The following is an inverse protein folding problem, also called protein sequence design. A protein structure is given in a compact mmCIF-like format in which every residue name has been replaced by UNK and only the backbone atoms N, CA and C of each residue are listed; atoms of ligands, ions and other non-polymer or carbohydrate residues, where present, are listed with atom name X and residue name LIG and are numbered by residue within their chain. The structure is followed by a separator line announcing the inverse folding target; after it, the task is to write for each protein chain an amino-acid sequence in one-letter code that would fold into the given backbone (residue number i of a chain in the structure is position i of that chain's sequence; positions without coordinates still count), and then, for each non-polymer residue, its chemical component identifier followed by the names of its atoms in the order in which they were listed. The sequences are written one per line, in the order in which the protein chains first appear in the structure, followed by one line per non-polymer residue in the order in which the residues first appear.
data_IF_423423840343
#
_entry.id   IF_423423840343
#
_cell.length_a   1.000
_cell.length_b   1.000
_cell.length_c   1.000
_cell.angle_alpha   90.00
_cell.angle_beta   90.00
_cell.angle_gamma   90.00
#
_symmetry.space_group_name_H-M   'P 1'
#
loop_
_entity.id
_entity.type
_entity.pdbx_description
1 polymer ?
#
# COMPACT_ATOMS: atom_id res chain seq x y z
N UNK A 1 -5.11 2.28 5.00
CA UNK A 1 -6.73 1.57 4.19
C UNK A 1 -7.29 0.91 5.01
N UNK A 2 -8.67 1.53 5.84
CA UNK A 2 -9.79 1.56 6.76
C UNK A 2 -10.95 0.55 5.95
N UNK A 3 -11.13 -0.10 6.90
CA UNK A 3 -12.40 -0.58 6.53
C UNK A 3 -13.89 -0.32 7.13
N UNK A 4 -14.43 0.04 6.04
CA UNK A 4 -16.09 1.28 6.39
C UNK A 4 -17.02 0.04 6.31
N UNK A 5 -16.79 -1.32 6.55
CA UNK A 5 -18.07 -1.95 6.88
C UNK A 5 -18.42 -2.40 5.37
N UNK A 6 -19.37 -3.46 5.27
CA UNK A 6 -20.36 -3.87 4.45
C UNK A 6 -18.88 -3.95 2.78
N UNK A 7 -17.96 -4.90 2.78
CA UNK A 7 -16.88 -4.81 2.09
C UNK A 7 -16.25 -3.13 1.59
N UNK A 8 -16.59 -2.24 1.85
CA UNK A 8 -16.38 -1.08 1.34
C UNK A 8 -15.03 -0.68 2.59
N UNK A 9 -13.92 0.10 1.64
CA UNK A 9 -12.79 0.39 2.20
C UNK A 9 -12.28 1.94 1.52
N UNK A 10 -11.56 2.84 2.60
CA UNK A 10 -11.04 3.83 2.08
C UNK A 10 -9.53 3.42 2.31
N UNK A 11 -8.87 4.39 1.10
CA UNK A 11 -7.30 4.34 1.59
C UNK A 11 -7.17 5.97 0.90
N UNK A 12 -6.62 6.43 1.80
CA UNK A 12 -5.91 7.85 1.81
C UNK A 12 -4.66 8.00 2.88
N UNK A 13 -3.93 9.11 2.55
CA UNK A 13 -3.17 9.19 3.01
C UNK A 13 -1.90 10.50 2.86
N UNK A 14 -1.14 10.57 3.15
CA UNK A 14 -0.16 11.44 2.79
C UNK A 14 1.22 10.80 1.69
N UNK A 15 1.20 12.00 0.61
CA UNK A 15 2.35 11.68 -0.26
C UNK A 15 3.38 12.93 -0.29
N UNK A 16 4.77 13.57 0.05
CA UNK A 16 5.41 14.37 -0.22
C UNK A 16 5.62 14.32 -1.41
N UNK A 17 5.78 13.04 -2.81
CA UNK A 17 5.78 13.24 -3.63
C UNK A 17 4.41 13.73 -4.65
N UNK A 18 2.97 13.86 -4.21
CA UNK A 18 1.84 14.04 -4.85
C UNK A 18 1.71 15.46 -4.83
N UNK A 19 1.48 16.03 -6.53
CA UNK A 19 1.04 17.30 -7.02
C UNK A 19 0.23 17.77 -6.50
N UNK A 20 -0.74 17.29 -5.44
CA UNK A 20 -2.15 16.98 -5.56
C UNK A 20 -2.19 18.38 -4.33
N UNK A 21 -0.74 18.13 -3.88
CA UNK A 21 -1.02 19.45 -2.28
C UNK A 21 -0.50 20.66 -2.78
N UNK A 22 0.35 21.04 -3.73
CA UNK A 22 0.45 22.04 -4.34
C UNK A 22 0.25 22.65 -6.18
N UNK A 23 -1.21 21.60 -6.47
CA UNK A 23 -1.75 22.00 -7.57
C UNK A 23 -2.59 23.71 -7.32
N UNK A 24 -2.90 24.27 -8.37
CA UNK A 24 -3.20 25.19 -8.63
C UNK A 24 -4.47 25.31 -9.89
N UNK A 25 -5.65 25.48 -9.79
CA UNK A 25 -6.83 25.74 -8.48
C UNK A 25 -6.70 24.12 -7.61
N UNK A 26 -6.73 24.27 -6.55
CA UNK A 26 -6.81 23.02 -5.32
C UNK A 26 -7.78 21.97 -6.01
N UNK A 27 -7.24 20.84 -6.05
CA UNK A 27 -7.79 19.76 -6.25
C UNK A 27 -9.09 19.11 -4.67
N UNK A 28 -9.92 19.27 -5.31
CA UNK A 28 -11.40 18.62 -4.15
C UNK A 28 -11.01 17.00 -4.02
N UNK A 29 -10.16 16.39 -2.99
CA UNK A 29 -9.89 14.96 -3.39
C UNK A 29 -11.02 14.37 -3.03
N UNK A 30 -12.55 14.60 -2.52
CA UNK A 30 -13.40 14.34 -1.88
C UNK A 30 -14.84 14.32 -3.11
N UNK A 31 -14.17 15.14 -3.76
CA UNK A 31 -15.27 15.44 -5.20
C UNK A 31 -16.23 14.24 -5.56
N UNK A 32 -17.30 14.03 -5.89
CA UNK A 32 -18.00 12.87 -6.19
C UNK A 32 -17.70 11.70 -5.20
N UNK A 33 -17.36 11.77 -3.78
CA UNK A 33 -16.93 10.74 -2.65
C UNK A 33 -18.62 10.09 -2.04
N UNK A 34 -18.91 9.03 -2.07
CA UNK A 34 -19.81 8.21 -1.86
C UNK A 34 -20.14 8.68 0.07
N UNK A 35 -21.52 8.78 0.30
CA UNK A 35 -21.92 9.23 1.41
C UNK A 35 -20.94 8.50 3.22
N UNK A 36 -21.26 7.26 2.87
CA UNK A 36 -20.10 6.73 3.71
C UNK A 36 -19.08 6.77 4.05
N UNK A 37 -18.13 7.81 3.48
CA UNK A 37 -16.89 8.31 3.88
C UNK A 37 -16.54 9.03 4.88
N UNK A 38 -15.44 8.70 6.25
CA UNK A 38 -15.57 9.45 6.99
C UNK A 38 -15.06 11.78 6.72
N UNK A 39 -16.08 11.91 5.94
CA UNK A 39 -16.18 13.49 5.66
C UNK A 39 -15.36 14.51 6.78
N UNK A 40 -15.55 14.16 8.08
CA UNK A 40 -15.16 15.19 9.18
C UNK A 40 -13.74 14.86 9.38
N UNK A 41 -13.03 13.39 9.20
CA UNK A 41 -11.88 12.98 8.98
C UNK A 41 -11.11 13.66 7.98
N UNK A 42 -11.73 13.23 6.70
CA UNK A 42 -11.19 13.91 5.26
C UNK A 42 -10.88 14.99 5.55
N UNK A 43 -11.65 15.65 5.56
CA UNK A 43 -12.05 17.24 5.77
C UNK A 43 -10.97 17.83 6.29
N UNK A 44 -10.83 17.55 7.84
CA UNK A 44 -9.84 18.37 8.67
C UNK A 44 -8.29 17.61 8.35
N UNK A 45 -8.08 16.52 7.79
CA UNK A 45 -6.52 16.19 6.93
C UNK A 45 -6.21 16.98 5.64
N UNK A 46 -7.48 17.13 5.01
CA UNK A 46 -7.09 18.00 3.66
C UNK A 46 -6.81 19.59 3.80
N UNK A 47 -7.85 20.09 5.08
CA UNK A 47 -7.03 21.35 5.63
C UNK A 47 -5.92 21.58 6.18
N UNK A 48 -5.52 20.27 6.53
CA UNK A 48 -4.03 20.36 7.10
C UNK A 48 -2.97 19.60 6.65
N UNK A 49 -3.40 19.54 5.22
CA UNK A 49 -2.50 19.29 4.17
C UNK A 49 -1.38 17.25 3.57
N UNK A 50 -2.75 16.84 4.99
CA UNK A 50 -2.11 15.18 5.27
C UNK A 50 -2.38 14.61 3.93
N UNK A 51 -3.29 15.06 3.06
CA UNK A 51 -3.54 14.29 2.27
C UNK A 51 -3.06 14.30 0.60
N UNK A 52 -2.66 13.24 0.34
CA UNK A 52 -1.72 13.37 -1.21
C UNK A 52 -2.44 12.13 -2.14
N UNK A 53 -3.46 12.17 -1.45
CA UNK A 53 -4.63 10.72 -2.10
C UNK A 53 -5.67 10.08 -1.39
N UNK A 54 -6.89 10.42 -2.10
CA UNK A 54 -8.03 9.67 -1.30
C UNK A 54 -8.73 8.63 -2.57
N UNK A 55 -8.71 7.37 -1.89
CA UNK A 55 -9.70 6.45 -2.94
C UNK A 55 -10.24 5.25 -2.04
N UNK A 56 -11.21 5.28 -2.61
CA UNK A 56 -12.73 4.23 -1.78
C UNK A 56 -12.97 3.35 -3.31
N UNK A 57 -12.70 2.40 -2.13
CA UNK A 57 -13.56 0.57 -2.90
C UNK A 57 -14.90 0.30 -2.79
N UNK A 58 -15.64 0.13 -3.51
CA UNK A 58 -17.12 -0.57 -2.88
C UNK A 58 -17.43 -1.85 -4.32
N UNK A 59 -17.86 -2.42 -3.91
CA UNK A 59 -18.99 -3.35 -5.06
C UNK A 59 -17.31 -4.24 -6.44
N UNK A 60 -16.25 -4.04 -5.85
CA UNK A 60 -15.23 -4.55 -6.63
C UNK A 60 -14.57 -3.56 -7.37
N UNK A 61 -14.85 -2.29 -6.87
CA UNK A 61 -14.39 -1.37 -8.01
C UNK A 61 -13.68 0.22 -6.91
N UNK A 62 -11.86 -0.05 -7.21
CA UNK A 62 -11.73 1.17 -6.56
C UNK A 62 -12.05 2.31 -7.56
N UNK A 63 -12.44 3.69 -7.06
CA UNK A 63 -12.49 5.09 -7.60
C UNK A 63 -11.64 6.25 -6.60
N UNK A 64 -12.19 7.44 -7.22
CA UNK A 64 -10.99 8.49 -7.11
C UNK A 64 -11.81 9.43 -6.74
N UNK A 65 -11.83 10.60 -6.75
CA UNK A 65 -12.13 12.01 -7.53
C UNK A 65 -11.27 11.91 -8.72
N UNK A 66 -12.31 12.95 -10.24
CA UNK A 66 -11.57 13.13 -11.14
C UNK A 66 -10.92 14.67 -10.99
N UNK A 67 -9.08 14.17 -11.12
CA UNK A 67 -8.06 14.94 -11.23
C UNK A 67 -7.83 15.79 -12.35
N UNK A 68 -7.63 17.41 -12.83
CA UNK A 68 -7.07 17.50 -13.92
C UNK A 68 -6.25 16.55 -15.02
N UNK A 69 -6.41 16.66 -16.19
CA UNK A 69 -5.22 16.30 -16.77
C UNK A 69 -3.77 16.63 -16.84
N UNK A 70 -3.88 17.85 -16.07
CA UNK A 70 -2.26 18.15 -16.01
C UNK A 70 -1.58 17.90 -14.60
N UNK A 71 -2.33 17.45 -13.88
CA UNK A 71 -1.59 16.36 -12.72
C UNK A 71 -1.10 15.24 -12.70
N UNK A 72 0.77 15.22 -13.08
CA UNK A 72 1.31 14.26 -13.39
C UNK A 72 0.99 13.21 -12.49
N UNK A 73 0.61 13.32 -11.20
CA UNK A 73 1.49 12.33 -9.79
C UNK A 73 0.13 12.61 -8.84
N UNK A 74 -0.50 11.75 -8.10
CA UNK A 74 -1.50 11.70 -7.17
C UNK A 74 -0.95 11.40 -5.97
N UNK A 75 0.27 10.64 -6.11
CA UNK A 75 1.26 9.91 -4.81
C UNK A 75 0.93 8.78 -5.18
N UNK A 76 -0.12 8.01 -5.59
CA UNK A 76 -0.25 6.63 -5.96
C UNK A 76 1.54 5.89 -6.79
N UNK A 77 2.24 6.59 -7.16
CA UNK A 77 3.41 5.67 -8.24
C UNK A 77 4.06 5.98 -7.42
N UNK A 78 4.46 6.85 -6.24
CA UNK A 78 5.54 6.95 -5.36
C UNK A 78 5.67 5.31 -4.48
N UNK A 79 4.45 5.61 -4.42
CA UNK A 79 3.81 4.35 -2.62
C UNK A 79 3.69 3.14 -3.59
N UNK A 80 2.56 2.89 -4.11
CA UNK A 80 1.46 1.82 -4.50
C UNK A 80 1.40 0.86 -5.59
N UNK A 81 1.82 2.07 -6.49
CA UNK A 81 1.68 1.57 -7.77
C UNK A 81 2.33 -0.05 -8.33
N UNK A 82 3.42 0.42 -7.83
CA UNK A 82 4.59 -1.28 -8.23
C UNK A 82 3.61 -2.18 -7.58
N UNK A 83 3.04 -1.97 -6.58
CA UNK A 83 2.29 -3.41 -5.71
C UNK A 83 1.13 -3.96 -6.61
N UNK A 84 0.73 -3.25 -7.65
CA UNK A 84 -0.95 -3.80 -7.98
C UNK A 84 -0.50 -4.71 -9.08
N UNK A 85 0.42 -4.99 -10.03
CA UNK A 85 0.65 -5.91 -10.72
C UNK A 85 1.89 -6.77 -10.31
N UNK A 86 1.39 -7.98 -10.38
CA UNK A 86 2.41 -9.19 -9.97
C UNK A 86 3.78 -9.28 -10.29
N UNK A 87 3.51 -9.13 -12.11
CA UNK A 87 5.04 -8.97 -12.32
C UNK A 87 6.10 -8.03 -11.78
N UNK A 88 5.20 -6.40 -11.50
CA UNK A 88 6.29 -5.26 -10.83
C UNK A 88 6.46 -5.89 -9.39
N UNK A 89 5.73 -6.66 -8.55
CA UNK A 89 5.65 -7.23 -6.98
C UNK A 89 6.88 -8.06 -7.63
N UNK A 90 7.19 -8.96 -8.41
CA UNK A 90 8.43 -9.80 -8.08
C UNK A 90 9.32 -9.02 -8.60
N UNK A 91 9.55 -7.87 -9.56
CA UNK A 91 10.89 -7.17 -10.05
C UNK A 91 11.15 -6.69 -8.60
N UNK A 92 10.54 -6.29 -7.98
CA UNK A 92 10.91 -5.15 -6.69
C UNK A 92 11.92 -6.47 -5.40
N UNK A 93 10.94 -7.30 -5.63
CA UNK A 93 11.08 -8.48 -4.46
C UNK A 93 12.46 -9.05 -5.17
N UNK A 94 12.97 -9.17 -6.37
CA UNK A 94 14.02 -9.53 -6.25
C UNK A 94 15.18 -8.60 -6.05
N UNK A 95 14.84 -7.02 -6.18
CA UNK A 95 15.68 -6.45 -5.56
C UNK A 95 16.42 -6.35 -4.20
N UNK A 96 15.76 -7.18 -3.15
CA UNK A 96 15.60 -7.27 -2.25
C UNK A 96 16.60 -8.65 -1.65
N UNK A 97 16.12 -9.72 -2.67
CA UNK A 97 16.32 -11.18 -2.07
C UNK A 97 17.68 -11.90 -2.48
N UNK A 98 18.19 -12.69 -1.27
CA UNK A 98 19.93 -12.74 -1.97
C UNK A 98 19.43 -13.40 -3.29
N UNK A 99 20.78 -13.04 -4.29
CA UNK A 99 20.94 -13.77 -5.29
C UNK A 99 21.44 -15.52 -4.78
N UNK A 100 20.74 -16.47 -5.69
CA UNK A 100 21.72 -17.92 -5.33
C UNK A 100 20.72 -18.85 -4.83
N UNK A 101 21.28 -20.34 -5.79
CA UNK A 101 20.22 -21.28 -5.75
C UNK A 101 19.45 -22.31 -4.25
N UNK A 102 19.79 -21.65 -3.20
CA UNK A 102 19.61 -21.76 -2.19
C UNK A 102 18.38 -21.57 -1.45
N UNK A 103 17.99 -20.04 -1.73
CA UNK A 103 16.75 -19.51 -1.24
C UNK A 103 15.70 -19.91 -1.72
N UNK A 104 14.40 -19.40 -1.27
CA UNK A 104 12.97 -19.42 -1.71
C UNK A 104 13.09 -18.05 -2.84
N UNK A 105 12.39 -18.86 -4.36
CA UNK A 105 12.32 -17.96 -5.10
C UNK A 105 11.07 -16.45 -4.74
N UNK A 106 11.28 -15.50 -5.22
CA UNK A 106 10.22 -14.20 -5.01
C UNK A 106 9.02 -15.17 -5.63
N UNK A 107 8.84 -15.61 -6.60
CA UNK A 107 7.63 -16.50 -6.92
C UNK A 107 7.09 -17.11 -5.62
N UNK A 108 7.92 -18.38 -4.47
CA UNK A 108 7.27 -18.55 -4.03
C UNK A 108 7.24 -17.83 -2.48
N UNK A 109 8.00 -16.35 -2.27
CA UNK A 109 7.27 -16.03 -1.19
C UNK A 109 5.94 -15.18 -1.65
N UNK A 110 6.23 -14.45 -2.69
CA UNK A 110 4.95 -13.86 -3.22
C UNK A 110 3.43 -15.32 -3.09
N UNK A 111 3.53 -16.36 -3.47
CA UNK A 111 2.67 -17.16 -3.39
C UNK A 111 2.17 -17.40 -1.93
N UNK A 112 3.26 -17.79 -1.02
CA UNK A 112 2.79 -17.90 0.14
C UNK A 112 2.34 -16.52 0.78
N UNK A 113 2.96 -15.68 0.48
CA UNK A 113 2.02 -14.46 1.05
C UNK A 113 0.71 -14.01 0.70
N UNK A 114 0.23 -14.31 -0.17
CA UNK A 114 -1.41 -14.47 -1.35
C UNK A 114 -1.84 -15.37 -0.54
N UNK A 115 -1.61 -17.03 -0.41
CA UNK A 115 -2.17 -17.64 0.60
C UNK A 115 -2.00 -17.85 1.85
N UNK A 116 -1.56 -16.53 2.50
CA UNK A 116 -1.40 -16.06 4.47
C UNK A 116 -0.40 -17.27 4.21
N UNK A 117 -0.01 -18.13 4.30
CA UNK A 117 1.20 -18.98 4.78
C UNK A 117 2.47 -18.55 4.36
N UNK A 118 3.12 -17.22 4.57
CA UNK A 118 4.42 -16.65 4.42
C UNK A 118 5.19 -17.27 6.30
N UNK A 119 6.56 -17.55 5.72
CA UNK A 119 6.80 -17.70 6.87
C UNK A 119 7.65 -16.13 7.43
N UNK A 120 7.64 -16.12 7.98
CA UNK A 120 8.40 -14.33 8.40
C UNK A 120 9.86 -14.77 8.37
N UNK A 121 10.37 -15.60 8.68
CA UNK A 121 11.87 -16.35 9.02
C UNK A 121 12.76 -16.30 7.96
N UNK A 122 11.69 -16.75 6.95
CA UNK A 122 12.03 -17.59 5.45
C UNK A 122 12.31 -16.30 4.38
N UNK A 123 11.32 -14.99 4.90
CA UNK A 123 11.93 -13.79 4.55
C UNK A 123 12.91 -13.10 4.56
N UNK A 124 12.84 -13.02 6.06
CA UNK A 124 13.65 -12.46 7.20
C UNK A 124 15.27 -12.77 6.60
N UNK A 125 15.53 -14.05 6.75
CA UNK A 125 16.95 -14.92 6.50
C UNK A 125 17.05 -14.69 4.53
N UNK A 126 16.32 -14.34 3.60
CA UNK A 126 16.34 -14.07 2.44
C UNK A 126 16.37 -12.76 2.05
N UNK A 127 16.75 -11.88 2.87
CA UNK A 127 17.39 -10.62 2.00
C UNK A 127 18.88 -10.45 2.12
N UNK A 128 18.86 -9.50 1.18
CA UNK A 128 20.40 -8.86 0.86
C UNK A 128 20.83 -7.73 1.39
N UNK A 129 19.69 -7.04 1.74
CA UNK A 129 20.54 -5.49 2.88
C UNK A 129 19.53 -5.02 3.65
N UNK A 130 20.46 -4.66 4.47
CA UNK A 130 19.01 -4.18 5.90
C UNK A 130 17.99 -5.46 6.78
N UNK A 131 19.25 -6.13 7.17
CA UNK A 131 18.33 -6.83 7.90
C UNK A 131 17.63 -6.08 9.07
N UNK A 132 16.25 -6.08 9.43
CA UNK A 132 15.31 -5.19 9.86
C UNK A 132 16.28 -4.93 11.57
N UNK A 133 16.54 -4.00 11.79
CA UNK A 133 17.13 -3.69 12.97
C UNK A 133 16.35 -4.39 14.08
N UNK A 134 15.26 -4.44 13.82
CA UNK A 134 14.46 -5.84 14.88
C UNK A 134 13.34 -6.57 14.27
N UNK A 135 14.13 -7.63 13.53
CA UNK A 135 13.50 -8.52 13.04
C UNK A 135 12.23 -9.58 13.40
N UNK A 136 12.01 -9.67 14.64
CA UNK A 136 10.56 -10.03 15.75
C UNK A 136 9.53 -8.77 15.50
N UNK A 137 9.98 -7.37 15.20
CA UNK A 137 9.17 -7.01 15.08
C UNK A 137 8.79 -6.97 13.84
N UNK A 138 9.07 -6.85 12.77
CA UNK A 138 8.49 -7.11 11.23
C UNK A 138 8.37 -8.49 10.89
N UNK A 139 8.37 -9.43 11.94
CA UNK A 139 7.62 -10.53 11.45
C UNK A 139 6.43 -10.48 12.91
N UNK A 140 6.12 -9.51 13.81
CA UNK A 140 4.90 -9.52 14.33
C UNK A 140 3.97 -8.46 13.12
N UNK A 141 4.59 -7.94 12.84
CA UNK A 141 3.72 -6.94 11.40
C UNK A 141 3.30 -7.76 10.47
N UNK A 142 3.75 -8.87 10.13
CA UNK A 142 3.31 -9.75 8.85
C UNK A 142 2.33 -10.38 9.43
N UNK A 143 2.32 -10.87 10.50
CA UNK A 143 1.03 -11.81 11.50
C UNK A 143 0.17 -11.06 11.61
N UNK A 144 0.57 -9.64 12.35
CA UNK A 144 -0.75 -8.66 12.50
C UNK A 144 -1.47 -8.40 10.95
N UNK A 145 -0.76 -8.12 9.97
CA UNK A 145 -1.09 -7.86 8.29
C UNK A 145 -1.64 -9.12 7.84
N UNK A 146 -1.93 -10.08 8.61
CA UNK A 146 -2.72 -11.75 8.17
C UNK A 146 -1.76 -12.12 7.62
N UNK A 147 -0.35 -11.61 6.58
CA UNK A 147 0.28 -12.55 5.24
C UNK A 147 0.95 -13.55 6.01
N UNK A 148 1.34 -13.57 7.08
CA UNK A 148 2.18 -14.72 7.59
C UNK A 148 1.87 -15.84 9.00
N UNK A 149 2.18 -16.85 8.87
CA UNK A 149 1.79 -17.34 10.34
C UNK A 149 2.64 -17.22 11.18
N UNK A 150 1.62 -17.24 12.34
CA UNK A 150 2.71 -17.52 13.52
C UNK A 150 3.80 -18.19 13.94
N UNK A 151 5.27 -18.09 14.33
CA UNK A 151 5.95 -19.16 14.33
C UNK A 151 5.32 -19.56 16.01
N UNK A 152 5.57 -21.13 16.14
CA UNK A 152 5.50 -21.90 16.95
C UNK A 152 6.33 -21.69 17.99
#
# INVERSE_FOLDING_TARGET
MSRMGDGRFVLYGEDEASGVKLHEPRIDMLAGAPDWLPFEELHDRLEGYELGCVYWYDSGVWARASYPDDLRDDGLDCGMSRFVDREDVLGELRLYLIDGDHGPSAHHLLSDAEAYRLKARVLLDSLRAARPTDPDAVARVLVAAGVATPTA
#
